data_IF_014768467339
#
_entry.id   IF_014768467339
#
_cell.length_a   1.000
_cell.length_b   1.000
_cell.length_c   1.000
_cell.angle_alpha   90.00
_cell.angle_beta   90.00
_cell.angle_gamma   90.00
#
_symmetry.space_group_name_H-M   'P 1'
#
loop_
_entity.id
_entity.type
_entity.pdbx_description
1 polymer ?
#
# COMPACT_ATOMS: atom_id res chain seq x y z
N UNK A 1 13.01 -11.10 -11.31
CA UNK A 1 14.25 -10.50 -10.14
C UNK A 1 13.50 -11.06 -9.16
N UNK A 2 14.60 -11.87 -8.67
CA UNK A 2 14.14 -12.37 -7.08
C UNK A 2 15.26 -11.11 -5.80
N UNK A 3 14.68 -11.31 -5.48
CA UNK A 3 15.04 -10.19 -3.94
C UNK A 3 15.67 -10.82 -2.97
N UNK A 4 16.50 -10.49 -1.98
CA UNK A 4 16.83 -11.22 -0.93
C UNK A 4 17.14 -10.08 -0.04
N UNK A 5 16.14 -10.32 1.11
CA UNK A 5 16.31 -9.39 2.57
C UNK A 5 17.34 -9.92 3.47
N UNK A 6 18.62 -9.36 4.02
CA UNK A 6 19.76 -9.32 4.88
C UNK A 6 18.79 -8.99 6.44
N UNK A 7 18.73 -9.09 7.51
CA UNK A 7 18.30 -9.10 8.44
C UNK A 7 19.09 -9.29 9.95
N UNK A 8 19.80 -8.42 10.55
CA UNK A 8 20.83 -8.78 11.33
C UNK A 8 19.60 -9.61 12.48
N UNK A 9 20.17 -11.02 13.20
CA UNK A 9 19.47 -11.68 14.07
C UNK A 9 19.91 -11.28 15.36
N UNK A 10 21.34 -11.23 15.11
CA UNK A 10 22.10 -10.74 16.57
C UNK A 10 23.23 -9.84 16.32
N UNK A 11 23.62 -8.60 17.05
CA UNK A 11 24.10 -7.82 17.21
C UNK A 11 24.64 -7.18 18.26
N UNK A 12 25.95 -7.38 18.54
CA UNK A 12 26.66 -7.24 20.32
C UNK A 12 26.85 -5.66 19.69
N UNK A 13 26.77 -4.58 19.31
CA UNK A 13 27.49 -3.76 19.35
C UNK A 13 26.67 -2.60 18.14
N UNK A 14 25.45 -3.10 17.81
CA UNK A 14 24.45 -1.99 16.97
C UNK A 14 23.08 -2.85 16.99
N UNK A 15 22.16 -1.70 16.67
CA UNK A 15 21.29 -2.16 15.93
C UNK A 15 20.25 -3.73 15.43
N UNK A 16 19.76 -4.25 15.60
CA UNK A 16 19.33 -5.71 14.86
C UNK A 16 18.43 -4.92 13.47
N UNK A 17 17.40 -4.00 14.28
CA UNK A 17 16.64 -3.77 13.48
C UNK A 17 16.91 -2.94 11.37
N UNK A 18 18.19 -2.95 11.25
CA UNK A 18 18.65 -2.59 9.74
C UNK A 18 18.60 -3.66 9.36
N UNK A 19 18.23 -3.21 7.28
CA UNK A 19 17.95 -4.68 6.59
C UNK A 19 18.63 -3.73 5.67
N UNK A 20 19.43 -4.87 4.89
CA UNK A 20 19.99 -5.05 3.40
C UNK A 20 18.91 -5.74 2.72
N UNK A 21 18.32 -4.64 1.43
CA UNK A 21 18.14 -5.40 0.31
C UNK A 21 19.05 -5.78 -0.88
N UNK A 22 18.85 -7.04 -1.43
CA UNK A 22 19.42 -7.11 -2.62
C UNK A 22 19.00 -7.89 -3.45
N UNK A 23 19.44 -7.71 -4.87
CA UNK A 23 19.10 -8.26 -6.05
C UNK A 23 19.92 -9.43 -6.25
N UNK A 24 19.21 -10.36 -6.87
CA UNK A 24 19.90 -11.62 -7.33
C UNK A 24 20.72 -11.05 -8.78
N UNK A 25 21.64 -10.85 -9.68
CA UNK A 25 21.80 -10.97 -10.47
C UNK A 25 22.77 -12.09 -10.87
N UNK A 26 22.86 -12.29 -12.22
CA UNK A 26 24.03 -13.15 -13.26
C UNK A 26 25.30 -13.10 -12.84
N UNK A 27 25.60 -12.01 -12.13
CA UNK A 27 27.36 -11.80 -11.27
C UNK A 27 27.20 -11.72 -9.78
N UNK A 28 25.70 -12.49 -9.00
CA UNK A 28 26.15 -12.24 -7.91
C UNK A 28 25.08 -12.13 -6.86
N UNK A 29 24.97 -11.53 -5.84
CA UNK A 29 24.49 -10.66 -5.29
C UNK A 29 24.63 -9.03 -5.31
N UNK A 30 23.73 -8.67 -5.68
CA UNK A 30 24.21 -6.45 -5.52
C UNK A 30 23.01 -5.96 -4.59
N UNK A 31 23.41 -4.86 -4.14
CA UNK A 31 22.89 -4.07 -3.15
C UNK A 31 21.65 -3.34 -4.32
N UNK A 32 20.64 -2.91 -3.81
CA UNK A 32 19.70 -2.19 -3.66
C UNK A 32 19.81 -0.90 -3.21
N UNK A 33 20.28 -0.19 -3.65
CA UNK A 33 20.54 1.35 -2.72
C UNK A 33 19.35 1.97 -2.23
N UNK A 34 17.99 2.20 -3.48
CA UNK A 34 16.78 2.65 -2.77
C UNK A 34 16.11 1.36 -3.33
N UNK A 35 15.08 0.77 -2.39
CA UNK A 35 14.40 -0.72 -2.65
C UNK A 35 13.07 -0.10 -2.96
N UNK A 36 12.48 1.18 -2.71
CA UNK A 36 11.38 1.76 -3.43
C UNK A 36 11.47 2.38 -4.50
N UNK A 37 12.39 3.02 -4.64
CA UNK A 37 12.51 3.53 -6.38
C UNK A 37 12.18 2.49 -7.17
N UNK A 38 13.17 1.13 -6.88
CA UNK A 38 13.08 -0.10 -7.56
C UNK A 38 11.63 -0.66 -7.72
N UNK A 39 10.85 -0.69 -6.43
CA UNK A 39 9.82 -1.32 -6.79
C UNK A 39 8.68 -0.72 -7.24
N UNK A 40 8.76 0.63 -7.46
CA UNK A 40 8.44 1.05 -8.83
C UNK A 40 8.01 1.71 -10.14
N UNK A 41 9.85 0.45 -10.09
CA UNK A 41 10.22 0.78 -11.50
C UNK A 41 8.99 0.18 -12.66
N UNK A 42 8.35 0.40 -13.59
CA UNK A 42 7.43 -0.36 -14.38
C UNK A 42 5.99 -0.01 -13.97
N UNK A 43 5.75 0.86 -12.95
CA UNK A 43 4.29 0.93 -12.41
C UNK A 43 3.79 1.91 -13.92
N UNK A 44 2.77 1.29 -14.41
CA UNK A 44 1.76 1.80 -15.28
C UNK A 44 0.90 3.10 -14.98
N UNK A 45 1.30 4.26 -15.93
CA UNK A 45 0.84 5.62 -15.31
C UNK A 45 -1.02 5.69 -15.90
N UNK A 46 -1.68 5.89 -15.45
CA UNK A 46 -3.35 6.34 -15.35
C UNK A 46 -4.35 5.47 -15.55
N UNK A 47 -4.03 4.16 -14.88
CA UNK A 47 -4.66 2.74 -15.04
C UNK A 47 -5.43 2.99 -13.62
N UNK A 48 -6.70 2.18 -13.49
CA UNK A 48 -7.36 1.99 -12.20
C UNK A 48 -6.65 0.95 -11.59
N UNK A 49 -6.84 0.42 -10.62
CA UNK A 49 -6.61 -0.47 -9.91
C UNK A 49 -5.66 -0.46 -8.89
N UNK A 50 -4.31 0.63 -9.13
CA UNK A 50 -3.28 0.88 -8.90
C UNK A 50 -3.16 2.27 -7.77
N UNK A 51 -2.57 1.39 -6.54
CA UNK A 51 -1.80 2.65 -5.40
C UNK A 51 -0.62 2.11 -5.28
N UNK A 52 0.16 3.32 -4.70
CA UNK A 52 1.62 3.20 -4.09
C UNK A 52 1.38 3.35 -2.19
N UNK A 53 1.51 2.25 -1.41
CA UNK A 53 1.58 1.98 -0.52
C UNK A 53 2.87 2.05 0.23
N UNK A 54 3.07 2.17 1.61
CA UNK A 54 4.58 2.27 2.47
C UNK A 54 4.34 1.42 3.24
N UNK A 55 5.23 0.10 3.22
CA UNK A 55 5.18 -0.74 4.66
C UNK A 55 6.58 -0.68 4.80
N UNK A 56 6.79 -0.69 6.07
CA UNK A 56 8.11 -0.91 7.30
C UNK A 56 8.57 -2.13 7.16
N UNK A 57 9.91 -2.09 6.55
CA UNK A 57 10.55 -3.77 6.78
C UNK A 57 12.04 -3.18 8.02
N UNK A 58 11.65 -3.59 9.30
CA UNK A 58 12.88 -3.01 10.35
C UNK A 58 12.27 -1.43 10.63
N UNK A 59 13.38 -0.54 10.57
CA UNK A 59 13.56 0.65 10.47
C UNK A 59 13.46 1.38 9.06
N UNK A 60 13.28 0.73 8.09
CA UNK A 60 13.40 1.31 6.87
C UNK A 60 12.23 1.09 5.70
N UNK A 61 11.48 2.65 5.78
CA UNK A 61 10.13 2.38 5.08
C UNK A 61 10.49 1.98 3.52
N UNK A 62 10.00 1.38 3.02
CA UNK A 62 9.56 0.40 1.52
C UNK A 62 8.42 0.73 0.82
N UNK A 63 8.58 1.70 -0.51
CA UNK A 63 7.11 2.36 -1.03
C UNK A 63 6.90 0.82 -2.23
N UNK A 64 5.45 0.42 -1.96
CA UNK A 64 5.32 -0.61 -3.07
C UNK A 64 4.00 -0.30 -3.63
N UNK A 65 4.12 -0.84 -4.71
CA UNK A 65 3.05 -0.56 -5.59
C UNK A 65 2.26 -1.88 -5.75
N UNK A 66 1.08 -1.43 -4.99
CA UNK A 66 -0.59 -2.26 -4.84
C UNK A 66 -1.26 -2.09 -5.82
N UNK A 67 -1.32 -3.20 -6.87
CA UNK A 67 -2.36 -3.93 -8.09
C UNK A 67 -3.73 -4.29 -7.73
N UNK A 68 -4.62 -3.91 -7.59
CA UNK A 68 -5.90 -4.73 -7.75
C UNK A 68 -6.76 -4.82 -8.77
N UNK A 69 -7.30 -6.21 -9.23
CA UNK A 69 -8.37 -5.99 -10.66
C UNK A 69 -9.37 -7.21 -9.93
N UNK A 70 -10.43 -5.87 -10.26
CA UNK A 70 -11.62 -6.57 -9.50
C UNK A 70 -12.69 -6.91 -10.79
N UNK A 71 -13.65 -7.80 -11.10
CA UNK A 71 -14.47 -8.01 -12.08
C UNK A 71 -15.87 -8.48 -11.51
N UNK A 72 -16.97 -8.41 -12.23
CA UNK A 72 -18.11 -9.35 -11.56
C UNK A 72 -17.69 -10.73 -12.16
N UNK A 73 -18.05 -12.01 -10.95
CA UNK A 73 -18.39 -12.91 -11.76
C UNK A 73 -19.67 -13.42 -12.22
N UNK A 74 -19.82 -14.16 -13.15
CA UNK A 74 -20.92 -14.43 -14.28
C UNK A 74 -21.13 -15.56 -13.90
N UNK A 75 -20.67 -16.52 -13.09
CA UNK A 75 -20.63 -18.06 -13.08
C UNK A 75 -19.90 -18.50 -11.83
N UNK A 76 -20.47 -19.27 -11.21
CA UNK A 76 -20.19 -19.85 -9.96
C UNK A 76 -19.41 -19.24 -8.50
N UNK A 77 -18.58 -19.87 -7.66
CA UNK A 77 -17.95 -18.79 -6.13
C UNK A 77 -16.97 -18.00 -7.03
N UNK A 78 -17.41 -16.59 -6.57
CA UNK A 78 -16.30 -15.90 -6.70
C UNK A 78 -15.35 -16.12 -5.98
N UNK A 79 -14.14 -16.20 -7.18
CA UNK A 79 -12.52 -16.26 -6.36
C UNK A 79 -12.07 -15.15 -6.45
N UNK A 80 -11.14 -14.97 -4.75
CA UNK A 80 -10.35 -14.33 -4.65
C UNK A 80 -8.85 -14.77 -4.57
N UNK A 81 -7.72 -13.62 -4.85
CA UNK A 81 -6.38 -14.17 -5.12
C UNK A 81 -5.47 -13.30 -4.44
N UNK A 82 -4.83 -13.67 -3.17
CA UNK A 82 -3.76 -12.52 -2.66
C UNK A 82 -2.23 -12.97 -3.75
N UNK A 83 -1.36 -12.15 -3.72
CA UNK A 83 0.07 -12.46 -3.77
C UNK A 83 0.80 -11.34 -3.37
N UNK A 84 1.66 -11.63 -2.60
CA UNK A 84 2.81 -10.72 -1.63
C UNK A 84 2.42 -10.20 -0.48
N UNK A 85 0.86 -10.29 -0.34
CA UNK A 85 0.53 -10.61 0.97
C UNK A 85 -0.97 -11.37 1.75
N UNK A 86 -1.29 -11.05 2.79
CA UNK A 86 -2.09 -12.46 3.46
C UNK A 86 -3.41 -12.28 2.81
N UNK A 87 -4.00 -13.46 2.09
CA UNK A 87 -5.26 -13.93 2.02
C UNK A 87 -6.31 -13.42 2.68
N UNK A 88 -6.16 -13.88 3.74
CA UNK A 88 -7.50 -13.77 4.99
C UNK A 88 -7.35 -12.14 5.26
N UNK A 89 -6.53 -11.64 5.38
CA UNK A 89 -6.44 -10.19 5.56
C UNK A 89 -7.31 -9.28 4.05
N UNK A 90 -6.84 -9.48 3.28
CA UNK A 90 -7.81 -9.03 1.45
C UNK A 90 -9.39 -9.53 1.82
N UNK A 91 -9.43 -10.62 1.91
CA UNK A 91 -11.08 -11.12 1.83
C UNK A 91 -11.69 -10.21 3.60
N UNK A 92 -11.18 -9.98 4.82
CA UNK A 92 -11.59 -9.04 6.22
C UNK A 92 -11.82 -7.56 4.98
N UNK A 93 -10.69 -7.20 4.41
CA UNK A 93 -10.72 -5.84 4.07
C UNK A 93 -11.86 -5.53 3.06
N UNK A 94 -12.27 -6.50 1.54
CA UNK A 94 -12.92 -6.69 0.87
C UNK A 94 -15.06 -6.88 1.64
N UNK A 95 -14.63 -7.25 3.28
CA UNK A 95 -16.09 -7.71 3.06
C UNK A 95 -16.20 -6.23 4.44
N UNK A 96 -15.29 -5.47 4.80
CA UNK A 96 -15.58 -3.80 5.59
C UNK A 96 -16.04 -2.99 4.01
N UNK A 97 -15.27 -3.13 2.93
CA UNK A 97 -15.55 -2.24 1.92
C UNK A 97 -17.37 -2.67 1.46
N UNK A 98 -17.55 -3.75 1.50
CA UNK A 98 -19.02 -4.19 1.18
C UNK A 98 -19.63 -3.77 2.56
N UNK A 99 -19.71 -3.75 3.82
CA UNK A 99 -20.52 -3.77 4.86
C UNK A 99 -20.66 -2.72 5.09
N UNK A 100 -19.42 -1.89 5.13
CA UNK A 100 -19.31 -0.37 5.97
C UNK A 100 -19.09 0.99 4.87
N UNK A 101 -18.94 0.21 3.57
CA UNK A 101 -18.80 1.91 2.23
C UNK A 101 -20.22 1.27 1.63
N UNK A 102 -20.53 0.37 1.55
CA UNK A 102 -21.94 -0.40 0.41
C UNK A 102 -20.86 -0.61 -1.25
N UNK A 103 -20.19 -1.16 -1.07
CA UNK A 103 -19.37 -1.51 -2.28
C UNK A 103 -19.72 -2.93 -2.99
N UNK A 104 -20.24 -3.09 -4.03
CA UNK A 104 -20.79 -5.01 -4.01
C UNK A 104 -19.53 -5.31 -4.53
N UNK A 105 -19.03 -6.17 -3.59
CA UNK A 105 -18.05 -7.05 -4.09
C UNK A 105 -18.40 -8.54 -3.69
N UNK A 106 -19.14 -8.95 -3.00
CA UNK A 106 -19.70 -10.30 -2.18
C UNK A 106 -19.73 -11.06 -4.06
N UNK A 107 -19.93 -10.92 -5.22
CA UNK A 107 -20.16 -11.67 -6.55
C UNK A 107 -18.84 -10.93 -7.29
N UNK A 108 -17.93 -10.43 -6.47
CA UNK A 108 -16.83 -10.30 -7.52
C UNK A 108 -15.98 -11.12 -7.46
N UNK A 109 -15.39 -11.66 -8.30
CA UNK A 109 -13.51 -12.29 -8.73
C UNK A 109 -12.74 -10.86 -8.55
N UNK A 110 -12.06 -11.19 -7.25
CA UNK A 110 -10.45 -10.52 -7.08
C UNK A 110 -9.15 -10.50 -6.98
N UNK A 111 -8.26 -10.16 -7.52
CA UNK A 111 -6.83 -10.67 -7.86
C UNK A 111 -6.39 -9.17 -7.03
N UNK A 112 -5.55 -9.14 -6.01
CA UNK A 112 -4.39 -8.46 -5.21
C UNK A 112 -3.30 -8.93 -5.44
N UNK A 113 -2.50 -8.05 -5.86
CA UNK A 113 -1.07 -8.63 -5.93
C UNK A 113 0.12 -6.97 -5.12
N UNK A 114 1.07 -7.12 -4.83
CA UNK A 114 1.47 -6.58 -4.07
C UNK A 114 3.40 -6.59 -5.37
N UNK A 115 3.00 -5.59 -6.26
CA UNK A 115 4.62 -5.65 -7.20
C UNK A 115 5.90 -5.80 -6.52
N UNK A 116 6.93 -6.43 -7.35
CA UNK A 116 8.39 -6.52 -6.97
C UNK A 116 8.52 -7.73 -6.48
N UNK A 117 7.79 -8.84 -6.32
CA UNK A 117 7.73 -10.30 -5.43
C UNK A 117 8.31 -9.95 -4.13
N UNK A 118 7.83 -8.82 -3.41
CA UNK A 118 8.16 -9.17 -1.89
C UNK A 118 6.44 -9.64 -1.16
N UNK A 119 6.72 -9.78 -0.14
CA UNK A 119 5.51 -10.52 0.74
C UNK A 119 5.62 -9.49 1.62
N UNK A 120 4.79 -8.72 1.88
CA UNK A 120 4.10 -7.81 2.56
C UNK A 120 2.96 -8.20 3.38
N UNK A 121 3.18 -8.10 4.86
CA UNK A 121 2.30 -8.67 6.02
C UNK A 121 2.03 -7.39 6.87
N UNK A 122 2.81 -6.28 6.99
CA UNK A 122 2.45 -5.06 7.70
C UNK A 122 1.38 -4.87 7.09
N UNK A 123 -0.11 -4.16 8.15
CA UNK A 123 -1.16 -3.98 8.19
C UNK A 123 -1.13 -2.47 8.21
N UNK A 124 0.16 -1.71 7.85
CA UNK A 124 0.21 -0.33 7.11
C UNK A 124 -0.36 -0.27 5.72
N UNK A 125 -0.28 -1.36 5.32
CA UNK A 125 -0.64 -1.51 3.65
C UNK A 125 -2.61 -1.77 3.12
N UNK A 126 -3.04 -1.86 4.62
CA UNK A 126 -4.37 -1.88 4.24
C UNK A 126 -5.85 -1.20 3.48
N UNK A 127 -5.35 0.35 4.41
CA UNK A 127 -5.51 1.39 3.20
C UNK A 127 -4.87 1.42 1.48
N UNK A 128 -4.19 1.19 1.12
CA UNK A 128 -3.33 1.13 -0.01
C UNK A 128 -4.38 0.06 -0.83
N UNK A 129 -4.57 -1.29 -0.07
CA UNK A 129 -4.76 -2.40 -0.78
C UNK A 129 -6.94 -2.11 -0.81
N UNK A 130 -7.15 -1.47 0.24
CA UNK A 130 -8.87 -1.42 0.21
C UNK A 130 -8.67 0.16 -0.99
N UNK A 131 -8.03 1.08 -0.98
CA UNK A 131 -8.38 2.00 -2.10
C UNK A 131 -8.01 1.40 -3.36
N UNK A 132 -7.08 0.53 -3.87
CA UNK A 132 -6.95 -0.50 -4.67
C UNK A 132 -8.15 -0.95 -5.48
N UNK A 133 -8.86 -1.89 -4.52
CA UNK A 133 -9.70 -2.69 -4.69
C UNK A 133 -10.86 -1.68 -5.15
N UNK A 134 -11.63 -0.35 -4.50
CA UNK A 134 -12.36 0.69 -4.66
C UNK A 134 -11.67 1.01 -6.18
N UNK A 135 -10.35 1.57 -6.64
CA UNK A 135 -10.05 2.14 -7.46
C UNK A 135 -10.49 1.21 -8.67
N UNK A 136 -10.03 -0.23 -8.53
CA UNK A 136 -10.54 -1.19 -10.04
C UNK A 136 -12.03 -1.52 -9.97
N UNK A 137 -12.54 -1.01 -8.88
CA UNK A 137 -14.46 -2.03 -8.84
C UNK A 137 -15.05 -0.47 -9.26
N UNK A 138 -14.60 0.43 -9.15
CA UNK A 138 -15.14 1.41 -9.62
C UNK A 138 -14.08 2.39 -11.02
N UNK A 139 -13.60 1.90 -11.78
CA UNK A 139 -12.68 2.49 -12.46
C UNK A 139 -12.18 4.32 -12.18
N UNK A 140 -11.62 3.94 -11.12
CA UNK A 140 -11.09 5.29 -10.82
C UNK A 140 -9.24 4.98 -10.63
N UNK A 141 -9.12 6.05 -11.47
CA UNK A 141 -7.42 6.29 -11.54
C UNK A 141 -7.09 7.47 -10.69
N UNK A 142 -6.42 6.83 -9.54
CA UNK A 142 -5.45 7.57 -8.25
C UNK A 142 -4.41 7.96 -9.16
N UNK A 143 -3.89 9.31 -9.04
CA UNK A 143 -2.94 9.83 -9.26
C UNK A 143 -1.13 9.10 -8.87
N UNK A 144 -0.95 8.92 -9.65
CA UNK A 144 0.47 8.22 -9.72
C UNK A 144 1.51 8.93 -8.55
N UNK A 145 0.93 10.59 -8.09
CA UNK A 145 1.83 10.99 -7.03
C UNK A 145 1.11 10.55 -5.80
N UNK A 146 0.39 9.67 -5.68
CA UNK A 146 -0.38 9.78 -4.31
C UNK A 146 -0.38 8.33 -3.75
N UNK A 147 0.21 8.23 -2.42
CA UNK A 147 0.59 7.14 -1.70
C UNK A 147 -0.65 6.99 -0.45
N UNK A 148 -0.81 6.14 -0.27
CA UNK A 148 -1.81 6.11 0.98
C UNK A 148 -0.55 4.77 2.28
N UNK A 149 -1.25 5.01 3.51
CA UNK A 149 -0.77 3.90 4.14
C UNK A 149 -2.23 4.24 5.41
N UNK A 150 -2.01 2.96 6.35
CA UNK A 150 -2.66 3.09 7.42
C UNK A 150 -3.65 1.58 7.54
N UNK A 151 -3.78 0.99 8.81
CA UNK A 151 -4.76 0.22 9.27
C UNK A 151 -6.16 -0.04 8.71
N UNK A 152 -6.75 -0.87 8.74
CA UNK A 152 -8.07 -0.90 8.48
C UNK A 152 -8.80 -1.86 9.54
N UNK A 153 -9.74 -1.15 10.36
CA UNK A 153 -10.14 -2.07 11.38
C UNK A 153 -11.80 -2.39 11.34
N UNK A 154 -12.39 -3.15 11.49
CA UNK A 154 -13.76 -4.47 11.20
C UNK A 154 -14.56 -2.93 10.91
N UNK A 155 -14.56 -1.65 11.29
CA UNK A 155 -15.60 -0.88 11.96
C UNK A 155 -15.47 0.27 10.20
N UNK A 156 -14.22 -0.04 9.68
CA UNK A 156 -14.10 0.79 8.91
C UNK A 156 -13.30 2.26 9.61
N UNK A 157 -12.73 1.85 10.73
CA UNK A 157 -11.75 3.07 11.07
C UNK A 157 -10.70 2.60 10.89
N UNK A 158 -9.60 3.82 10.32
CA UNK A 158 -8.50 4.09 9.84
C UNK A 158 -7.76 4.05 11.03
N UNK A 159 -6.76 3.55 11.31
CA UNK A 159 -5.97 2.92 12.76
C UNK A 159 -4.26 3.65 12.04
N UNK A 160 -3.95 4.36 13.86
CA UNK A 160 -2.51 4.12 13.43
C UNK A 160 -1.40 3.21 13.62
N UNK A 161 -0.24 3.71 12.35
CA UNK A 161 0.48 2.62 12.14
C UNK A 161 2.02 3.32 12.84
N UNK A 162 2.88 2.29 12.83
CA UNK A 162 4.08 2.88 13.43
C UNK A 162 5.43 3.73 12.49
N UNK A 163 5.95 4.75 13.05
CA UNK A 163 6.79 5.64 12.37
C UNK A 163 6.22 5.71 11.09
N UNK A 164 5.36 6.87 11.40
CA UNK A 164 4.47 7.38 10.35
C UNK A 164 5.45 8.83 9.40
N UNK A 165 5.96 9.19 10.11
CA UNK A 165 6.52 10.38 9.99
C UNK A 165 7.50 10.15 9.27
N UNK A 166 8.19 8.69 9.29
CA UNK A 166 9.43 8.60 8.09
C UNK A 166 9.10 7.87 6.93
N UNK A 167 7.58 7.20 6.95
CA UNK A 167 6.68 6.74 5.85
C UNK A 167 6.49 8.24 5.01
N UNK A 168 6.44 9.19 6.00
CA UNK A 168 5.94 10.58 4.57
C UNK A 168 7.18 11.27 4.39
N UNK A 169 8.25 11.13 4.53
CA UNK A 169 10.00 11.54 4.93
C UNK A 169 10.31 10.62 3.27
N UNK A 170 9.62 9.34 3.17
CA UNK A 170 10.48 8.52 2.04
C UNK A 170 9.27 9.13 0.83
N UNK A 171 8.06 8.55 1.41
CA UNK A 171 7.67 9.40 0.34
C UNK A 171 7.41 10.67 -0.46
N UNK A 172 8.08 11.59 -0.12
CA UNK A 172 8.29 13.46 -0.04
C UNK A 172 9.76 13.29 -1.12
N UNK A 173 10.87 12.21 -0.70
CA UNK A 173 11.82 12.00 -0.87
C UNK A 173 11.64 11.63 -2.51
N UNK A 174 11.14 10.62 -2.40
CA UNK A 174 10.33 9.70 -3.86
C UNK A 174 9.93 10.60 -4.74
N UNK A 175 9.42 12.11 -4.23
CA UNK A 175 8.73 12.58 -5.18
C UNK A 175 7.07 12.62 -5.17
N UNK A 176 6.48 12.10 -4.36
CA UNK A 176 4.96 11.90 -4.15
C UNK A 176 4.80 13.69 -3.95
N UNK A 177 3.44 13.94 -3.99
CA UNK A 177 3.14 14.95 -3.81
C UNK A 177 2.02 14.77 -2.50
N UNK A 178 1.34 13.35 -2.27
CA UNK A 178 0.04 13.56 -1.27
C UNK A 178 0.28 12.19 -0.86
N UNK A 179 0.14 12.13 0.52
CA UNK A 179 0.04 11.20 1.07
C UNK A 179 -1.60 11.03 1.88
N UNK A 180 -2.20 9.92 1.95
CA UNK A 180 -3.52 9.73 2.58
C UNK A 180 -3.15 9.00 3.92
N UNK A 181 -3.08 9.01 4.97
CA UNK A 181 -3.07 8.85 6.31
C UNK A 181 -3.89 8.91 7.62
N UNK A 182 -3.51 7.86 8.42
CA UNK A 182 -4.56 7.88 9.72
C UNK A 182 -4.69 9.20 10.07
N UNK A 183 -5.41 9.88 10.83
CA UNK A 183 -5.30 11.27 10.92
C UNK A 183 -4.94 10.77 12.63
N UNK A 184 -4.63 10.10 13.18
CA UNK A 184 -4.58 9.76 14.42
C UNK A 184 -2.83 9.81 14.82
N UNK A 185 -2.15 9.83 13.41
CA UNK A 185 -0.89 9.72 13.51
C UNK A 185 -0.51 11.59 12.82
N UNK A 186 -1.42 12.17 12.91
CA UNK A 186 -1.14 13.48 12.74
C UNK A 186 -0.03 14.40 13.82
N UNK A 187 0.12 14.43 14.82
CA UNK A 187 0.78 14.14 16.22
C UNK A 187 2.17 14.33 16.28
N UNK A 188 2.57 12.81 15.55
CA UNK A 188 3.52 11.79 15.16
C UNK A 188 4.51 12.12 14.11
N UNK A 189 3.61 12.52 12.81
CA UNK A 189 4.27 13.32 11.98
C UNK A 189 4.50 14.47 11.77
N UNK A 190 3.69 15.51 12.51
CA UNK A 190 4.19 16.87 12.67
C UNK A 190 3.85 17.83 11.11
N UNK A 191 4.77 19.09 11.68
CA UNK A 191 4.06 19.80 10.35
C UNK A 191 5.40 19.42 9.25
N UNK A 192 5.23 18.84 8.17
CA UNK A 192 5.84 18.87 7.04
C UNK A 192 5.62 19.83 5.34
N UNK A 193 6.46 20.33 5.29
CA UNK A 193 6.05 21.36 4.03
C UNK A 193 6.75 20.48 2.57
N UNK A 194 6.15 20.90 1.88
CA UNK A 194 6.20 20.66 -0.06
C UNK A 194 5.82 18.88 -0.26
N UNK A 195 4.16 18.81 0.37
CA UNK A 195 3.85 17.29 0.61
C UNK A 195 2.58 18.10 0.89
N UNK A 196 1.47 17.33 0.37
CA UNK A 196 0.19 17.69 0.75
C UNK A 196 -0.09 16.32 1.96
N UNK A 197 -0.60 16.67 3.27
CA UNK A 197 -1.13 15.42 4.15
C UNK A 197 -2.12 15.02 4.07
N UNK A 198 -3.46 13.88 3.71
CA UNK A 198 -5.02 13.87 3.63
C UNK A 198 -5.08 13.21 5.10
N UNK A 199 -5.68 13.74 5.98
CA UNK A 199 -5.80 12.92 7.62
C UNK A 199 -7.16 11.75 7.20
N UNK A 200 -7.14 11.04 7.55
CA UNK A 200 -8.38 10.66 7.29
C UNK A 200 -8.50 9.64 8.62
N UNK A 201 -9.70 9.56 9.38
CA UNK A 201 -10.45 8.71 10.50
C UNK A 201 -10.87 7.41 9.81
N UNK A 202 -11.73 7.61 8.84
CA UNK A 202 -12.93 6.62 8.18
C UNK A 202 -12.55 6.15 6.84
N UNK A 203 -12.30 4.69 6.24
CA UNK A 203 -12.18 4.36 5.22
C UNK A 203 -12.81 5.06 4.05
N UNK A 204 -14.40 5.69 4.53
CA UNK A 204 -15.16 6.48 3.70
C UNK A 204 -14.49 7.81 3.14
N UNK A 205 -13.42 8.37 4.03
CA UNK A 205 -12.90 9.62 3.95
C UNK A 205 -11.77 9.32 2.66
N UNK A 206 -10.74 8.54 3.16
CA UNK A 206 -10.34 8.07 1.76
C UNK A 206 -10.54 7.93 0.51
N UNK A 207 -11.85 7.14 0.85
CA UNK A 207 -13.03 6.66 -0.77
C UNK A 207 -13.57 8.40 -1.34
N UNK A 208 -13.46 9.05 -0.69
CA UNK A 208 -14.02 9.73 -0.75
C UNK A 208 -13.32 11.14 -2.03
N UNK A 209 -11.78 11.05 -0.91
CA UNK A 209 -10.83 12.14 -1.35
C UNK A 209 -10.55 11.30 -2.74
N UNK A 210 -10.42 10.38 -3.41
CA UNK A 210 -9.75 9.55 -4.43
C UNK A 210 -10.91 9.95 -5.41
N UNK A 211 -12.57 9.86 -4.90
CA UNK A 211 -13.26 9.78 -6.06
C UNK A 211 -13.35 11.28 -6.78
N UNK A 212 -12.90 12.40 -5.66
CA UNK A 212 -13.75 13.41 -5.95
C UNK A 212 -12.13 14.18 -6.55
N UNK A 213 -11.18 13.64 -6.80
CA UNK A 213 -9.94 13.78 -7.43
C UNK A 213 -9.37 12.91 -8.58
N UNK A 214 -10.52 12.13 -9.03
CA UNK A 214 -10.85 11.24 -10.06
C UNK A 214 -10.54 12.32 -11.41
N UNK A 215 -9.58 12.13 -12.45
CA UNK A 215 -9.40 12.56 -13.43
C UNK A 215 -10.21 11.86 -14.83
N UNK A 216 -11.13 11.68 -14.69
CA UNK A 216 -11.97 11.16 -15.71
C UNK A 216 -10.59 11.43 -17.02
N UNK A 217 -10.24 10.42 -17.59
CA UNK A 217 -9.95 10.90 -19.07
C UNK A 217 -10.69 11.31 -19.99
#
# INVERSE_FOLDING_TARGET
ASYRILRAVKNRFGSTNEIGVFEMRNTGLEEVKNPSEFMLNGKPNGTSGSIVACSMEGTRPILVEIQALVCQSNFGIPRRTAVGTDFNRVNLLMAVLEKKVGIHLAACVAYVNIAGGMKMTEPAIDLGISLAVVSSCKDIIIPDSVIAFGEVGLSGEVRAVSMAGQRVAEAKKLGFDTVILPEVCKSSVGKVSGINLVYVSWIQDAIRYIMKNNYKL
#
